data_IF_279804170027
#
_entry.id   IF_279804170027
#
_cell.length_a   1.000
_cell.length_b   1.000
_cell.length_c   1.000
_cell.angle_alpha   90.00
_cell.angle_beta   90.00
_cell.angle_gamma   90.00
#
_symmetry.space_group_name_H-M   'P 1'
#
loop_
_entity.id
_entity.type
_entity.pdbx_description
1 polymer ?
#
# COMPACT_ATOMS: atom_id res chain seq x y z
N UNK A 1 -0.46 12.65 -10.72
CA UNK A 1 0.99 11.76 -10.46
C UNK A 1 1.00 11.51 -9.13
N UNK A 2 0.70 12.00 -8.35
CA UNK A 2 0.89 11.09 -6.76
C UNK A 2 0.63 9.98 -6.61
N UNK A 3 -0.44 8.96 -7.23
CA UNK A 3 -0.49 7.86 -7.94
C UNK A 3 1.07 7.28 -7.92
N UNK A 4 1.25 8.02 -8.89
CA UNK A 4 2.73 7.31 -9.76
C UNK A 4 3.78 7.29 -8.82
N UNK A 5 4.00 7.93 -7.72
CA UNK A 5 4.80 8.16 -6.46
C UNK A 5 4.93 6.88 -6.14
N UNK A 6 3.45 7.00 -5.32
CA UNK A 6 3.19 5.85 -4.66
C UNK A 6 2.86 4.33 -4.96
N UNK A 7 2.80 4.68 -6.39
CA UNK A 7 3.25 2.89 -7.11
C UNK A 7 4.90 2.35 -6.91
N UNK A 8 5.66 3.69 -7.12
CA UNK A 8 7.21 3.18 -7.31
C UNK A 8 7.47 3.00 -5.65
N UNK A 9 6.97 3.79 -4.65
CA UNK A 9 6.63 3.62 -3.29
C UNK A 9 6.25 2.04 -2.56
N UNK A 10 5.08 1.40 -3.05
CA UNK A 10 4.63 0.20 -3.57
C UNK A 10 5.65 -0.98 -3.92
N UNK A 11 6.31 -0.50 -5.32
CA UNK A 11 7.25 -1.60 -6.14
C UNK A 11 8.45 -2.03 -4.80
N UNK A 12 8.55 -0.73 -4.64
CA UNK A 12 10.07 -1.12 -3.63
C UNK A 12 10.06 -1.71 -2.77
N UNK A 13 8.95 -1.94 -1.48
CA UNK A 13 8.48 -2.09 -0.81
C UNK A 13 8.52 -3.93 -1.23
N UNK A 14 7.77 -3.73 -2.20
CA UNK A 14 6.92 -5.38 -2.68
C UNK A 14 8.37 -5.84 -2.68
N UNK A 15 9.78 -5.21 -3.51
CA UNK A 15 10.60 -6.02 -4.13
C UNK A 15 11.68 -6.15 -2.72
N UNK A 16 11.59 -5.25 -1.71
CA UNK A 16 12.82 -5.42 -0.50
C UNK A 16 12.21 -6.72 0.56
N UNK A 17 10.87 -6.53 0.42
CA UNK A 17 10.70 -7.62 1.17
C UNK A 17 10.52 -8.71 0.26
N UNK A 18 10.80 -8.95 -0.78
CA UNK A 18 10.63 -10.31 -1.68
C UNK A 18 8.94 -10.89 -1.64
N UNK A 19 8.13 -9.72 -1.13
CA UNK A 19 6.50 -9.97 -1.73
C UNK A 19 6.19 -10.18 -3.10
N UNK A 20 5.96 -11.83 -3.15
CA UNK A 20 5.60 -11.57 -4.65
C UNK A 20 3.93 -11.95 -4.90
N UNK A 21 3.19 -10.92 -4.97
CA UNK A 21 1.77 -10.74 -5.15
C UNK A 21 1.01 -9.66 -6.55
N UNK A 22 0.31 -10.02 -6.69
CA UNK A 22 -0.87 -9.68 -7.67
C UNK A 22 -1.65 -8.30 -7.06
N UNK A 23 -1.92 -7.26 -7.40
CA UNK A 23 -2.86 -6.29 -7.12
C UNK A 23 -3.32 -5.97 -8.23
N UNK A 24 -4.69 -6.05 -8.36
CA UNK A 24 -5.94 -5.47 -9.11
C UNK A 24 -5.24 -3.79 -9.01
N UNK A 25 -5.87 -3.10 -10.63
CA UNK A 25 -5.83 -1.52 -10.42
C UNK A 25 -7.04 -1.07 -9.10
N UNK A 26 -7.77 -1.63 -8.78
CA UNK A 26 -8.50 -1.03 -7.89
C UNK A 26 -8.11 -1.59 -6.36
N UNK A 27 -7.19 -2.67 -6.16
CA UNK A 27 -6.32 -2.84 -4.74
C UNK A 27 -5.38 -2.00 -5.03
N UNK A 28 -5.11 -1.18 -6.06
CA UNK A 28 -3.83 -0.51 -5.98
C UNK A 28 -4.24 0.80 -5.83
N UNK A 29 -5.64 0.93 -6.14
CA UNK A 29 -6.29 2.41 -5.58
C UNK A 29 -6.90 2.92 -4.72
N UNK A 30 -7.40 1.47 -3.82
CA UNK A 30 -7.80 1.40 -2.51
C UNK A 30 -6.58 1.61 -1.34
N UNK A 31 -5.21 0.68 -1.78
CA UNK A 31 -3.94 1.27 -0.96
C UNK A 31 -3.26 2.12 -1.02
N UNK A 32 -3.42 2.87 -1.99
CA UNK A 32 -3.44 4.26 -2.41
C UNK A 32 -4.01 5.18 -1.50
N UNK A 33 -5.35 5.34 -1.28
CA UNK A 33 -6.91 6.38 -1.08
C UNK A 33 -6.41 5.72 1.03
N UNK A 34 -6.52 4.27 1.38
CA UNK A 34 -6.23 3.96 2.82
C UNK A 34 -4.88 5.04 3.16
N UNK A 35 -3.78 4.89 2.19
CA UNK A 35 -2.42 5.47 2.62
C UNK A 35 -2.71 7.27 2.71
N UNK A 36 -3.08 7.58 2.06
CA UNK A 36 -3.30 8.80 1.88
C UNK A 36 -4.67 9.42 3.29
N UNK A 37 -5.27 8.92 3.71
CA UNK A 37 -6.47 8.98 4.63
C UNK A 37 -5.37 8.61 6.22
N UNK A 38 -4.36 7.65 5.59
CA UNK A 38 -4.11 7.34 7.03
C UNK A 38 -2.85 8.33 7.41
N UNK A 39 -2.06 8.48 6.81
CA UNK A 39 -1.14 9.77 6.71
C UNK A 39 -1.72 11.20 7.09
N UNK A 40 -2.96 11.33 6.74
CA UNK A 40 -3.45 13.01 7.43
C UNK A 40 -3.20 13.42 5.40
N UNK A 41 -2.57 12.83 4.80
CA UNK A 41 -2.62 13.66 3.23
C UNK A 41 -4.09 13.45 2.26
N UNK A 42 -4.96 13.03 2.93
CA UNK A 42 -6.32 13.39 1.74
C UNK A 42 -7.17 14.63 1.74
N UNK A 43 -6.75 14.96 0.48
CA UNK A 43 -7.40 16.42 0.44
C UNK A 43 -6.07 17.54 0.03
N UNK A 44 -4.89 17.01 0.33
CA UNK A 44 -3.63 18.13 0.02
C UNK A 44 -3.50 18.38 -1.07
N UNK A 45 -3.15 19.55 -1.02
CA UNK A 45 -2.97 19.75 -2.71
C UNK A 45 -1.44 19.77 -3.02
N UNK A 46 -0.55 19.19 -2.29
CA UNK A 46 0.94 18.75 -2.61
C UNK A 46 1.15 17.60 -2.35
N UNK A 47 0.48 16.56 -2.68
CA UNK A 47 0.07 14.99 -1.91
C UNK A 47 1.46 14.00 -2.37
N UNK A 48 1.80 14.87 -3.42
CA UNK A 48 3.17 14.14 -4.40
C UNK A 48 4.88 14.78 -3.70
N UNK A 49 4.66 16.07 -3.27
CA UNK A 49 6.06 16.24 -2.74
C UNK A 49 5.64 15.39 -0.87
N UNK A 50 4.39 15.47 -0.27
CA UNK A 50 4.43 14.99 1.02
C UNK A 50 4.76 13.31 0.71
N UNK A 51 3.97 12.77 -0.51
CA UNK A 51 4.45 11.32 0.21
C UNK A 51 6.38 11.23 -0.36
N UNK A 52 6.65 12.23 -1.05
CA UNK A 52 8.10 12.06 -1.68
C UNK A 52 9.02 12.11 0.01
N UNK A 53 8.81 13.44 0.74
CA UNK A 53 9.44 13.76 1.48
C UNK A 53 9.20 13.02 2.82
N UNK A 54 7.82 12.46 2.76
CA UNK A 54 8.07 11.17 3.80
C UNK A 54 8.45 10.00 3.26
N UNK A 55 8.73 9.64 2.22
CA UNK A 55 9.82 8.21 1.84
C UNK A 55 11.02 8.79 1.91
N UNK A 56 11.71 10.20 2.02
CA UNK A 56 13.21 10.40 1.72
C UNK A 56 13.44 10.68 3.43
N UNK A 57 12.46 10.75 4.42
CA UNK A 57 12.78 10.64 6.08
C UNK A 57 12.20 9.25 6.59
N UNK A 58 13.71 8.39 7.17
CA UNK A 58 14.22 7.52 7.76
C UNK A 58 12.85 6.72 8.98
N UNK A 59 12.68 7.85 9.79
CA UNK A 59 11.21 7.35 10.55
C UNK A 59 9.79 6.90 9.75
N UNK A 60 9.45 8.06 9.03
CA UNK A 60 8.37 8.01 7.90
C UNK A 60 8.11 7.07 6.98
N UNK A 61 9.62 6.65 6.30
CA UNK A 61 9.75 5.47 5.68
C UNK A 61 9.28 4.28 6.13
N UNK A 62 9.88 3.92 7.24
CA UNK A 62 9.67 2.78 8.50
C UNK A 62 8.36 2.87 8.34
N UNK A 63 7.46 3.88 8.99
CA UNK A 63 5.65 3.93 8.69
C UNK A 63 5.14 3.35 7.26
N UNK A 64 5.29 3.89 6.80
CA UNK A 64 5.17 4.08 4.97
C UNK A 64 5.61 2.22 4.82
N UNK A 65 6.55 1.91 5.06
CA UNK A 65 6.90 0.31 4.71
C UNK A 65 5.54 -0.48 5.51
N UNK A 66 5.77 -0.36 7.16
CA UNK A 66 4.77 -1.44 8.21
C UNK A 66 3.04 -0.99 7.90
N UNK A 67 2.98 0.13 7.18
CA UNK A 67 1.66 0.18 6.61
C UNK A 67 1.54 -0.84 5.43
N UNK A 68 2.25 -0.54 4.56
CA UNK A 68 1.94 -1.60 3.31
C UNK A 68 1.69 -2.77 3.07
N UNK A 69 2.84 -3.46 4.46
CA UNK A 69 3.05 -5.10 4.76
C UNK A 69 1.76 -5.23 5.55
N UNK A 70 1.44 -4.30 6.26
CA UNK A 70 0.47 -5.08 6.40
C UNK A 70 -1.20 -5.02 6.59
N UNK A 71 -1.11 -3.77 5.65
CA UNK A 71 -2.32 -3.86 4.31
C UNK A 71 -2.30 -5.13 3.24
N UNK A 72 -1.12 -5.52 2.98
CA UNK A 72 -1.13 -6.50 2.39
C UNK A 72 -1.28 -8.34 2.78
N UNK A 73 -0.63 -8.26 3.98
CA UNK A 73 -0.90 -9.45 5.05
C UNK A 73 -2.56 -9.26 5.38
N UNK A 74 -3.43 -8.21 5.46
CA UNK A 74 -5.19 -8.16 5.97
C UNK A 74 -5.73 -8.57 4.17
N UNK A 75 -4.88 -8.53 3.12
CA UNK A 75 -5.21 -8.77 1.93
C UNK A 75 -5.38 -10.44 1.74
N UNK A 76 -3.69 -10.52 2.35
CA UNK A 76 -3.65 -12.53 1.61
C UNK A 76 -4.41 -12.85 2.98
N UNK A 77 -4.84 -12.40 3.87
CA UNK A 77 -5.76 -13.49 4.81
C UNK A 77 -7.15 -13.65 4.01
N UNK A 78 -7.93 -12.33 3.54
CA UNK A 78 -9.51 -11.91 3.42
C UNK A 78 -9.06 -13.39 1.78
N UNK A 79 -8.02 -13.56 1.10
CA UNK A 79 -8.09 -14.12 -0.19
C UNK A 79 -8.17 -15.74 0.18
N UNK A 80 -7.14 -16.19 1.15
CA UNK A 80 -7.37 -17.41 1.57
C UNK A 80 -8.95 -17.82 2.21
N UNK A 81 -8.84 -16.81 3.06
CA UNK A 81 -10.20 -16.93 3.77
C UNK A 81 -12.03 -17.21 2.55
N UNK A 82 -11.36 -16.58 1.92
CA UNK A 82 -12.37 -16.34 0.88
C UNK A 82 -12.60 -17.71 -0.28
N UNK A 83 -11.13 -18.36 -0.50
CA UNK A 83 -10.52 -19.26 -0.70
C UNK A 83 -11.37 -20.53 -0.21
N UNK A 84 -11.01 -20.32 1.43
CA UNK A 84 -11.52 -21.86 1.76
C UNK A 84 -13.21 -21.57 1.79
N UNK A 85 -13.82 -20.32 1.42
CA UNK A 85 -15.27 -20.16 1.86
C UNK A 85 -15.54 -20.67 0.57
N UNK A 86 -15.46 -20.17 -0.57
CA UNK A 86 -15.62 -20.96 -2.04
C UNK A 86 -15.25 -22.18 -2.54
N UNK A 87 -14.77 -23.23 -1.07
CA UNK A 87 -14.27 -24.75 -1.25
C UNK A 87 -15.60 -25.28 -0.28
N UNK A 88 -16.72 -25.03 -0.72
CA UNK A 88 -18.04 -26.12 -0.07
C UNK A 88 -18.40 -26.96 -1.23
N UNK A 89 -17.50 -27.94 -1.63
CA UNK A 89 -18.22 -29.30 -2.20
C UNK A 89 -18.99 -30.06 -0.96
#
# INVERSE_FOLDING_TARGET
>A
MSRTIFMLILNEVLNKNRIKIRLSEAEKDQIYREALNYFGLAGGLNICEALERAWEDPYNKGRIEDFIIAWLKRKMKRSISEGYRAGII
#
